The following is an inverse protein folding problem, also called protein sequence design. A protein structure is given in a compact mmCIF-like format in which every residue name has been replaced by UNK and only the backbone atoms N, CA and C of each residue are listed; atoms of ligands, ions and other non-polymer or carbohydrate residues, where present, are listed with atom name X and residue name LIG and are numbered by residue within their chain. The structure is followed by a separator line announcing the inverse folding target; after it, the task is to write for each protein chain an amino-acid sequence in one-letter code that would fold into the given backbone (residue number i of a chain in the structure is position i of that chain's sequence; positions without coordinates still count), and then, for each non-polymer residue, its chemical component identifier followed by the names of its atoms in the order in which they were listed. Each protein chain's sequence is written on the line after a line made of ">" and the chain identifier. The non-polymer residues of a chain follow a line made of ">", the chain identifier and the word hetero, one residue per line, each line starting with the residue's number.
data_IF_737379790595
#
_entry.id   IF_737379790595
#
_cell.length_a   1.000
_cell.length_b   1.000
_cell.length_c   1.000
_cell.angle_alpha   90.00
_cell.angle_beta   90.00
_cell.angle_gamma   90.00
#
_symmetry.space_group_name_H-M   'P 1'
#
loop_
_entity.id
_entity.type
_entity.pdbx_description
1 polymer ?
#
# COMPACT_ATOMS: atom_id res chain seq x y z
N UNK A 1 -24.51 11.09 -10.30
CA UNK A 1 -23.87 10.36 -10.32
C UNK A 1 -22.91 10.14 -10.13
N UNK A 2 -22.24 9.69 -9.90
CA UNK A 2 -21.06 9.63 -9.38
C UNK A 2 -19.86 9.08 -10.02
N UNK A 3 -19.89 9.63 -10.59
CA UNK A 3 -18.83 9.29 -11.68
C UNK A 3 -17.49 8.74 -10.50
N UNK A 4 -17.40 7.83 -10.14
CA UNK A 4 -16.09 7.71 -9.14
C UNK A 4 -14.88 6.77 -9.82
N UNK A 5 -14.02 8.33 -9.81
CA UNK A 5 -12.86 7.71 -10.87
C UNK A 5 -11.57 7.42 -10.12
N UNK A 6 -11.91 7.38 -8.08
CA UNK A 6 -10.86 6.78 -7.38
C UNK A 6 -10.62 5.11 -8.26
N UNK A 7 -9.68 5.08 -7.70
CA UNK A 7 -8.86 3.85 -8.03
C UNK A 7 -8.00 3.28 -6.45
N UNK A 8 -7.87 1.90 -6.10
CA UNK A 8 -7.23 1.84 -5.59
C UNK A 8 -5.81 1.26 -5.57
N UNK A 9 -4.53 1.23 -4.50
CA UNK A 9 -3.56 0.65 -4.51
C UNK A 9 -3.51 -0.31 -3.80
N UNK A 10 -3.13 -1.36 -3.69
CA UNK A 10 -2.85 -2.92 -2.97
C UNK A 10 -1.91 -2.94 -2.69
N UNK A 11 -1.29 -3.34 -1.82
CA UNK A 11 -0.08 -3.80 -1.67
C UNK A 11 -0.50 -5.07 -1.03
N UNK A 12 0.02 -6.08 -0.94
CA UNK A 12 0.35 -7.73 -0.28
C UNK A 12 1.80 -8.09 -0.23
N UNK A 13 1.59 -8.72 1.22
CA UNK A 13 3.43 -8.94 1.65
C UNK A 13 3.56 -9.90 2.65
N UNK A 14 4.45 -10.17 2.95
CA UNK A 14 4.73 -10.83 4.73
C UNK A 14 5.86 -10.32 5.07
N UNK A 15 5.79 -9.54 6.49
CA UNK A 15 6.56 -9.09 7.33
C UNK A 15 7.98 -10.23 7.03
N UNK A 16 8.71 -9.86 6.83
CA UNK A 16 9.83 -10.30 7.56
C UNK A 16 10.29 -10.86 8.91
N UNK A 17 10.37 -11.62 9.59
CA UNK A 17 10.14 -12.15 11.30
C UNK A 17 10.98 -11.06 11.93
N UNK A 18 12.21 -10.74 11.12
CA UNK A 18 13.61 -11.43 12.44
C UNK A 18 13.57 -9.76 11.89
N UNK A 19 12.87 -8.30 11.08
CA UNK A 19 12.76 -7.32 11.38
C UNK A 19 11.97 -6.35 11.73
N UNK A 20 10.80 -7.10 12.63
CA UNK A 20 9.59 -6.40 12.85
C UNK A 20 9.50 -5.25 13.61
N UNK A 21 10.17 -5.08 14.24
CA UNK A 21 10.28 -3.75 14.81
C UNK A 21 10.69 -2.66 13.48
N UNK A 22 12.23 -3.17 12.84
CA UNK A 22 12.36 -1.71 11.99
C UNK A 22 11.20 -1.63 10.73
N UNK A 23 10.35 -2.89 10.31
CA UNK A 23 9.07 -2.92 9.46
C UNK A 23 8.21 -2.16 9.95
N UNK A 24 7.69 -1.72 11.48
CA UNK A 24 6.77 -0.81 11.69
C UNK A 24 7.36 0.54 12.18
N UNK A 25 8.54 0.48 12.62
CA UNK A 25 8.77 2.22 12.27
C UNK A 25 9.02 2.69 10.77
N UNK A 26 9.49 1.07 9.90
CA UNK A 26 9.33 2.07 8.86
C UNK A 26 7.96 2.68 8.10
N UNK A 27 7.12 1.40 8.15
CA UNK A 27 5.55 1.95 7.83
C UNK A 27 4.97 2.28 8.60
N UNK A 28 5.07 2.76 9.65
CA UNK A 28 4.01 3.73 10.27
C UNK A 28 4.69 5.48 10.40
N UNK A 29 6.21 5.12 10.39
CA UNK A 29 6.71 6.57 10.91
C UNK A 29 7.28 6.99 9.62
N UNK A 30 6.90 5.96 8.62
CA UNK A 30 7.82 6.96 6.84
C UNK A 30 7.17 6.58 5.93
N UNK A 31 6.84 5.36 6.11
CA UNK A 31 6.13 4.84 4.72
C UNK A 31 4.67 5.46 3.99
N UNK A 32 3.76 5.61 4.72
CA UNK A 32 2.17 5.90 5.14
C UNK A 32 2.66 7.28 4.93
N UNK A 33 2.68 7.98 6.28
CA UNK A 33 2.77 9.43 5.28
C UNK A 33 3.62 9.96 4.28
N UNK A 34 4.54 8.97 3.94
CA UNK A 34 4.90 9.88 3.22
C UNK A 34 3.61 9.75 1.40
N UNK A 35 2.97 8.45 1.61
CA UNK A 35 2.12 8.12 0.59
C UNK A 35 1.21 9.28 0.71
N UNK A 36 0.66 9.59 1.73
CA UNK A 36 -0.62 10.63 2.16
C UNK A 36 0.06 12.02 1.38
N UNK A 37 1.17 12.35 2.10
CA UNK A 37 1.74 13.38 0.90
C UNK A 37 1.58 13.47 -0.42
N UNK A 38 2.06 12.22 -1.15
CA UNK A 38 1.69 12.06 -2.37
C UNK A 38 0.45 12.32 -2.57
N UNK A 39 -0.53 11.79 -2.25
CA UNK A 39 -1.81 11.73 -2.29
C UNK A 39 -2.79 10.71 -2.44
N UNK A 40 -2.27 9.53 -1.63
CA UNK A 40 -2.70 8.42 -1.45
C UNK A 40 -2.98 8.18 -0.09
N UNK A 41 -4.46 8.08 -0.12
CA UNK A 41 -5.17 8.19 1.53
C UNK A 41 -5.45 6.47 1.74
N UNK A 42 -4.70 6.13 2.97
CA UNK A 42 -4.69 4.53 3.42
C UNK A 42 -6.54 4.52 3.82
N UNK A 43 -6.70 3.42 2.95
CA UNK A 43 -8.30 2.91 3.23
C UNK A 43 -7.99 1.58 4.06
N UNK A 44 -7.30 0.72 4.21
CA UNK A 44 -7.99 -0.39 4.98
C UNK A 44 -6.50 -0.50 4.98
N UNK A 45 -6.30 -1.79 6.17
CA UNK A 45 -4.72 -2.24 6.71
C UNK A 45 -5.37 -3.66 7.38
N UNK A 46 -4.65 -4.90 6.59
CA UNK A 46 -5.59 -5.77 7.36
C UNK A 46 -4.24 -7.24 7.35
N UNK A 47 -4.26 -7.74 8.51
CA UNK A 47 -3.47 -8.62 8.88
C UNK A 47 -4.06 -9.90 9.30
N UNK A 48 -3.65 -10.98 7.80
CA UNK A 48 -4.20 -12.16 8.13
C UNK A 48 -2.91 -13.18 8.08
N UNK A 49 -3.30 -14.09 9.28
CA UNK A 49 -2.23 -15.28 10.20
C UNK A 49 -3.04 -16.39 9.70
N UNK A 50 -2.32 -17.15 9.07
CA UNK A 50 -2.59 -18.27 8.58
C UNK A 50 -1.41 -19.17 8.40
N UNK A 51 -1.69 -20.25 9.04
CA UNK A 51 -0.24 -20.80 8.79
C UNK A 51 0.85 -20.37 9.76
N UNK A 52 1.98 -20.19 9.02
CA UNK A 52 3.14 -19.59 9.34
C UNK A 52 3.62 -18.34 9.14
N UNK A 53 2.44 -17.87 8.08
CA UNK A 53 2.96 -16.27 7.65
C UNK A 53 1.73 -15.64 7.67
N UNK A 54 2.38 -14.67 8.07
CA UNK A 54 0.72 -13.81 8.49
C UNK A 54 1.09 -13.18 7.14
N UNK A 55 0.12 -12.39 6.24
CA UNK A 55 -0.09 -11.25 4.65
C UNK A 55 -0.69 -10.70 5.37
N UNK A 56 0.28 -9.55 5.06
CA UNK A 56 -0.19 -8.05 5.06
C UNK A 56 -1.09 -7.47 3.73
N UNK A 57 -2.13 -6.69 3.95
CA UNK A 57 -2.87 -6.11 2.74
C UNK A 57 -2.81 -4.56 3.11
N UNK A 58 -2.28 -3.65 2.48
CA UNK A 58 -2.79 -2.19 2.86
C UNK A 58 -3.15 -1.78 1.40
N UNK A 59 -4.28 -1.07 1.54
CA UNK A 59 -4.86 -0.45 0.51
C UNK A 59 -5.00 1.14 0.61
N UNK A 60 -4.51 1.73 -0.63
CA UNK A 60 -4.57 3.39 -0.49
C UNK A 60 -5.60 3.85 -1.73
N UNK A 61 -6.22 4.96 -1.33
CA UNK A 61 -7.22 5.38 -2.48
C UNK A 61 -6.44 6.65 -3.29
N UNK A 62 -6.27 6.80 -4.27
CA UNK A 62 -6.11 8.15 -5.15
C UNK A 62 -7.24 8.61 -5.65
N UNK A 63 -7.42 9.47 -6.37
CA UNK A 63 -8.15 10.68 -6.87
C UNK A 63 -8.57 9.68 -8.41
N UNK A 64 -7.41 9.33 -9.30
CA UNK A 64 -8.09 8.76 -10.51
C UNK A 64 -6.85 7.94 -11.06
N UNK A 65 -6.98 7.29 -11.95
CA UNK A 65 -5.96 6.44 -12.55
C UNK A 65 -4.32 7.27 -12.88
N UNK A 66 -5.10 8.49 -13.42
CA UNK A 66 -3.84 9.23 -13.86
C UNK A 66 -2.90 9.31 -13.27
N UNK A 67 -3.59 10.48 -12.18
CA UNK A 67 -2.68 10.57 -10.13
C UNK A 67 -1.91 9.19 -9.82
N UNK A 68 -2.57 7.91 -9.82
CA UNK A 68 -2.10 7.26 -9.23
C UNK A 68 -0.54 6.71 -10.20
N UNK A 69 -1.11 6.67 -11.68
CA UNK A 69 0.10 6.28 -12.44
C UNK A 69 1.35 7.40 -12.05
N UNK A 70 0.96 8.30 -11.65
CA UNK A 70 2.19 9.74 -11.63
C UNK A 70 3.23 9.48 -10.67
N UNK A 71 2.26 9.04 -9.70
CA UNK A 71 2.87 9.00 -8.31
C UNK A 71 3.80 7.18 -8.64
N UNK A 72 3.32 6.49 -8.97
CA UNK A 72 3.98 5.37 -9.23
C UNK A 72 5.07 5.48 -9.71
N UNK A 73 4.99 6.31 -11.05
CA UNK A 73 6.62 6.56 -11.30
C UNK A 73 7.57 7.73 -10.73
N UNK A 74 7.08 8.13 -9.77
CA UNK A 74 7.72 9.29 -9.08
C UNK A 74 9.07 8.91 -8.39
N UNK A 75 9.90 9.27 -8.31
CA UNK A 75 11.45 8.93 -7.47
C UNK A 75 10.84 8.89 -6.19
N UNK A 76 10.03 9.59 -5.66
CA UNK A 76 9.79 9.41 -4.17
C UNK A 76 8.89 8.04 -3.94
N UNK A 77 8.03 7.61 -4.57
CA UNK A 77 7.54 6.19 -4.46
C UNK A 77 8.19 5.33 -4.85
N UNK A 78 9.45 5.50 -5.70
CA UNK A 78 9.93 4.62 -5.58
C UNK A 78 11.31 4.21 -4.98
N UNK A 79 11.45 5.08 -4.55
CA UNK A 79 12.62 4.91 -3.12
C UNK A 79 11.96 4.49 -2.29
N UNK A 80 10.56 4.80 -1.90
CA UNK A 80 9.89 4.51 -0.49
C UNK A 80 9.15 2.79 -0.82
N UNK A 81 9.25 2.38 -1.81
CA UNK A 81 8.83 1.01 -2.54
C UNK A 81 10.01 0.46 -2.23
N UNK A 82 11.29 0.79 -2.76
CA UNK A 82 12.16 -0.09 -2.57
C UNK A 82 12.72 -0.14 -1.09
N UNK A 83 12.38 0.53 -0.36
CA UNK A 83 12.91 0.57 1.01
C UNK A 83 11.89 -0.74 1.67
N UNK A 84 10.40 -0.33 1.32
CA UNK A 84 9.40 -1.73 2.10
C UNK A 84 9.74 -2.67 1.60
N UNK A 85 10.30 -2.79 0.63
CA UNK A 85 10.94 -4.65 0.13
C UNK A 85 12.27 -4.78 0.58
N UNK A 86 12.93 -4.48 1.57
CA UNK A 86 14.18 -4.65 2.39
C UNK A 86 13.66 -5.42 3.66
N UNK A 87 11.91 -4.90 4.10
CA UNK A 87 11.41 -5.49 5.11
C UNK A 87 10.12 -7.06 5.51
N UNK A 88 10.47 -7.22 3.96
CA UNK A 88 9.18 -8.11 3.37
C UNK A 88 9.25 -8.91 2.49
N UNK A 89 8.51 -10.07 2.02
CA UNK A 89 8.83 -11.13 1.21
C UNK A 89 8.01 -10.83 0.43
N UNK A 90 7.52 -11.68 -0.85
CA UNK A 90 6.57 -11.80 -1.54
C UNK A 90 5.31 -10.65 -1.67
N UNK A 91 6.27 -9.59 -2.12
CA UNK A 91 5.57 -8.47 -2.71
C UNK A 91 4.78 -8.37 -3.58
N UNK A 92 3.73 -7.76 -3.85
CA UNK A 92 2.92 -7.65 -4.75
C UNK A 92 2.08 -6.36 -4.88
N UNK A 93 2.21 -5.56 -5.97
CA UNK A 93 1.02 -4.47 -6.10
C UNK A 93 -0.05 -4.73 -7.18
N UNK A 94 -1.20 -4.12 -6.55
CA UNK A 94 -2.09 -3.93 -7.90
C UNK A 94 -3.07 -3.05 -8.18
N UNK A 95 -3.68 -2.56 -8.96
CA UNK A 95 -4.31 -1.24 -9.04
C UNK A 95 -5.97 -1.58 -9.41
N UNK A 96 -6.88 -1.64 -8.37
CA UNK A 96 -8.07 -2.27 -8.71
C UNK A 96 -8.96 -0.72 -8.55
N UNK A 97 -10.28 -0.86 -9.52
CA UNK A 97 -11.23 0.52 -9.15
C UNK A 97 -12.03 0.59 -7.52
N UNK A 98 -11.50 1.90 -7.68
CA UNK A 98 -12.19 2.04 -6.21
C UNK A 98 -13.82 1.85 -6.07
N UNK A 99 -14.36 1.37 -6.01
CA UNK A 99 -15.89 1.63 -5.73
C UNK A 99 -17.03 1.44 -5.01
N UNK A 100 -16.28 2.53 -3.72
CA UNK A 100 -16.99 2.84 -3.00
C UNK A 100 -16.94 1.36 -1.90
N UNK A 101 -18.40 1.08 -1.29
CA UNK A 101 -18.11 0.27 -0.44
C UNK A 101 -18.02 -1.02 -0.89
N UNK A 102 -18.28 -2.49 -0.09
CA UNK A 102 -18.14 -3.63 -0.74
C UNK A 102 -17.27 -4.04 -2.36
N UNK A 103 -16.07 -3.80 -1.98
CA UNK A 103 -15.02 -3.94 -2.61
C UNK A 103 -14.00 -5.30 -2.37
N UNK A 104 -15.10 -6.39 -2.60
CA UNK A 104 -14.63 -7.20 -2.53
C UNK A 104 -14.28 -8.40 -3.63
#
# INVERSE_FOLDING_TARGET
>A
MSDDRRVKLLLTYDPLPENREAYFNYVLGEFVPALEHLGLTMSEAWHTAYGSYPLRLAGFIAEDKTHLEEILASERFQDLEGRLKAFVANYHRRVVPSRGRFQF
#
